data_IF_736277142966
#
_entry.id   IF_736277142966
#
_cell.length_a   1.000
_cell.length_b   1.000
_cell.length_c   1.000
_cell.angle_alpha   90.00
_cell.angle_beta   90.00
_cell.angle_gamma   90.00
#
_symmetry.space_group_name_H-M   'P 1'
#
loop_
_entity.id
_entity.type
_entity.pdbx_description
1 polymer ?
#
# COMPACT_ATOMS: atom_id res chain seq x y z
N UNK A 1 -23.69 28.73 17.82
CA UNK A 1 -22.41 29.22 17.42
C UNK A 1 -22.26 28.69 16.35
N UNK A 2 -21.75 29.84 15.26
CA UNK A 2 -22.41 29.11 13.85
C UNK A 2 -20.75 28.88 13.34
N UNK A 3 -19.80 27.10 12.93
CA UNK A 3 -19.03 27.11 12.32
C UNK A 3 -19.16 27.60 10.73
N UNK A 4 -18.70 28.56 10.89
CA UNK A 4 -18.18 28.81 9.75
C UNK A 4 -17.48 28.11 8.63
N UNK A 5 -17.78 27.46 7.63
CA UNK A 5 -16.96 26.19 7.01
C UNK A 5 -15.77 26.98 6.61
N UNK A 6 -14.57 26.51 6.71
CA UNK A 6 -13.06 26.98 5.74
C UNK A 6 -12.97 27.76 4.48
N UNK A 7 -13.82 26.30 4.11
CA UNK A 7 -14.00 26.83 2.48
C UNK A 7 -14.17 27.90 2.49
N UNK A 8 -13.69 29.10 1.49
CA UNK A 8 -13.81 30.30 1.39
C UNK A 8 -15.11 29.49 -0.43
N UNK A 9 -15.74 30.73 -0.41
CA UNK A 9 -16.98 30.32 -1.52
C UNK A 9 -16.41 29.98 -3.06
N UNK A 10 -15.94 28.68 -3.01
CA UNK A 10 -15.80 28.63 -4.66
C UNK A 10 -16.28 29.02 -5.83
N UNK A 11 -15.26 28.52 -6.95
CA UNK A 11 -16.30 29.20 -8.44
C UNK A 11 -16.56 28.03 -9.03
N UNK A 12 -17.35 27.62 -10.25
CA UNK A 12 -16.85 26.49 -10.84
C UNK A 12 -15.50 26.51 -11.70
N UNK A 13 -14.88 25.15 -11.73
CA UNK A 13 -13.64 24.94 -12.29
C UNK A 13 -13.61 25.25 -13.49
N UNK A 14 -12.63 25.75 -14.02
CA UNK A 14 -12.16 25.77 -15.36
C UNK A 14 -12.22 24.62 -16.39
N UNK A 15 -12.29 23.36 -15.32
CA UNK A 15 -11.95 21.79 -16.31
C UNK A 15 -13.08 21.40 -16.30
N UNK A 16 -14.65 21.87 -16.13
CA UNK A 16 -15.75 21.44 -16.11
C UNK A 16 -16.40 21.95 -17.33
N UNK A 17 -16.82 21.31 -18.12
CA UNK A 17 -17.70 21.97 -19.38
C UNK A 17 -19.14 21.84 -19.32
N UNK A 18 -19.25 23.64 -19.78
CA UNK A 18 -20.45 23.24 -19.98
C UNK A 18 -21.19 23.68 -21.54
N UNK A 19 -22.23 23.14 -21.83
CA UNK A 19 -22.41 23.17 -23.16
C UNK A 19 -24.26 23.30 -23.43
N UNK A 20 -24.42 24.12 -23.80
CA UNK A 20 -26.30 24.27 -23.94
C UNK A 20 -26.31 23.86 -25.49
N UNK A 21 -27.31 22.49 -24.73
CA UNK A 21 -27.84 21.37 -25.75
C UNK A 21 -29.44 21.36 -25.83
N UNK A 22 -30.01 22.25 -26.81
CA UNK A 22 -31.18 22.44 -27.11
C UNK A 22 -31.91 22.96 -25.77
N UNK A 23 -32.77 21.97 -24.93
CA UNK A 23 -33.37 22.49 -23.65
C UNK A 23 -32.77 22.53 -22.59
N UNK A 24 -31.58 21.87 -22.50
CA UNK A 24 -30.83 21.92 -21.48
C UNK A 24 -29.23 22.09 -21.77
N UNK A 25 -28.77 22.51 -19.96
CA UNK A 25 -27.34 22.42 -20.07
C UNK A 25 -26.44 20.87 -19.94
N UNK A 26 -25.61 20.96 -20.60
CA UNK A 26 -24.53 19.41 -20.35
C UNK A 26 -23.88 19.87 -19.50
N UNK A 27 -23.65 19.60 -18.44
CA UNK A 27 -22.08 20.19 -17.63
C UNK A 27 -21.14 18.21 -17.08
N UNK A 28 -19.93 18.76 -17.86
CA UNK A 28 -19.00 17.58 -18.23
C UNK A 28 -17.82 17.84 -17.47
N UNK A 29 -17.80 16.85 -16.73
CA UNK A 29 -16.51 17.21 -15.82
C UNK A 29 -15.78 15.91 -15.38
N UNK A 30 -14.32 15.45 -14.93
CA UNK A 30 -13.99 13.75 -14.65
C UNK A 30 -14.63 12.72 -15.71
N UNK A 31 -15.10 12.20 -14.86
CA UNK A 31 -15.80 10.59 -15.49
C UNK A 31 -17.28 10.89 -15.30
N UNK A 32 -17.70 11.81 -15.06
CA UNK A 32 -19.39 12.22 -14.59
C UNK A 32 -19.99 13.51 -16.05
N UNK A 33 -20.91 13.06 -16.19
CA UNK A 33 -21.82 14.24 -16.97
C UNK A 33 -22.96 14.70 -16.06
N UNK A 34 -23.78 15.72 -16.05
CA UNK A 34 -24.90 16.08 -15.71
C UNK A 34 -25.85 16.72 -16.91
N UNK A 35 -27.00 16.54 -17.06
CA UNK A 35 -27.84 17.09 -17.55
C UNK A 35 -29.00 17.79 -17.01
N UNK A 36 -29.04 19.14 -17.15
CA UNK A 36 -29.79 19.66 -16.43
C UNK A 36 -30.81 20.94 -17.40
N UNK A 37 -32.28 20.67 -17.40
CA UNK A 37 -33.17 21.06 -17.73
C UNK A 37 -32.76 23.03 -18.09
N UNK A 38 -32.80 23.93 -18.77
CA UNK A 38 -32.82 25.24 -19.10
C UNK A 38 -33.59 26.00 -18.41
N UNK A 39 -35.08 25.63 -18.07
CA UNK A 39 -36.17 25.88 -17.10
C UNK A 39 -35.41 26.23 -15.97
N UNK A 40 -34.92 25.15 -15.38
CA UNK A 40 -34.64 25.40 -13.76
C UNK A 40 -33.49 26.41 -13.77
N UNK A 41 -32.62 26.65 -14.96
CA UNK A 41 -31.56 27.53 -14.84
C UNK A 41 -32.10 28.75 -15.26
N UNK A 42 -32.83 29.39 -16.05
CA UNK A 42 -33.53 30.52 -16.15
C UNK A 42 -34.48 31.20 -14.99
N UNK A 43 -35.18 30.36 -14.87
CA UNK A 43 -36.05 30.37 -13.34
C UNK A 43 -35.30 30.89 -12.23
N UNK A 44 -33.72 30.72 -12.00
CA UNK A 44 -32.80 31.08 -11.03
C UNK A 44 -31.28 31.61 -11.73
N UNK A 45 -31.62 32.98 -11.87
CA UNK A 45 -31.14 34.13 -12.76
C UNK A 45 -29.08 33.69 -11.87
N UNK A 46 -29.32 33.34 -10.89
CA UNK A 46 -27.75 32.99 -10.05
C UNK A 46 -26.98 32.40 -11.05
N UNK A 47 -28.04 30.86 -10.90
CA UNK A 47 -27.02 29.86 -11.26
C UNK A 47 -26.50 30.25 -12.69
N UNK A 48 -27.57 30.26 -13.14
CA UNK A 48 -26.72 31.00 -14.80
C UNK A 48 -25.48 31.74 -14.74
N UNK A 49 -25.73 32.69 -13.84
CA UNK A 49 -24.58 33.80 -13.60
C UNK A 49 -23.37 32.52 -13.10
N UNK A 50 -23.72 31.48 -12.02
CA UNK A 50 -22.56 30.55 -11.47
C UNK A 50 -22.07 29.94 -12.37
N UNK A 51 -22.82 29.34 -13.48
CA UNK A 51 -22.08 28.22 -14.74
C UNK A 51 -21.37 29.21 -15.88
N UNK A 52 -21.71 30.26 -16.22
CA UNK A 52 -21.09 31.02 -16.88
C UNK A 52 -19.40 31.90 -15.78
N UNK A 53 -19.23 30.88 -14.60
CA UNK A 53 -18.45 31.55 -13.59
C UNK A 53 -18.21 32.96 -12.94
N UNK A 54 -19.38 33.83 -13.45
CA UNK A 54 -19.36 35.12 -13.08
C UNK A 54 -19.46 35.52 -11.51
N UNK A 55 -19.84 34.64 -10.73
CA UNK A 55 -20.44 34.45 -9.58
C UNK A 55 -19.75 33.39 -8.95
N UNK A 56 -19.58 33.40 -7.05
CA UNK A 56 -19.12 32.13 -6.95
C UNK A 56 -20.27 31.28 -6.03
N UNK A 57 -20.18 29.99 -6.15
CA UNK A 57 -21.31 28.82 -5.26
C UNK A 57 -22.00 30.09 -4.19
N UNK A 58 -20.94 30.59 -2.97
CA UNK A 58 -22.17 31.31 -1.96
C UNK A 58 -22.98 32.05 -2.56
N UNK A 59 -23.33 32.78 -3.49
CA UNK A 59 -24.01 34.07 -4.23
C UNK A 59 -24.88 33.02 -4.36
N UNK A 60 -24.66 31.98 -4.60
CA UNK A 60 -26.24 31.04 -5.14
C UNK A 60 -26.44 30.47 -4.10
N UNK A 61 -25.97 29.83 -2.85
CA UNK A 61 -26.33 29.25 -2.08
C UNK A 61 -27.27 30.04 -0.88
N UNK A 62 -28.23 31.24 -0.99
CA UNK A 62 -29.25 31.98 -0.85
C UNK A 62 -30.11 31.90 -1.54
N UNK A 63 -30.41 31.00 -2.72
CA UNK A 63 -31.51 30.64 -3.43
C UNK A 63 -31.98 29.03 -2.59
N UNK A 64 -33.36 28.92 -3.98
CA UNK A 64 -34.26 27.53 -3.33
C UNK A 64 -33.61 26.48 -2.97
N UNK A 65 -34.22 25.69 -2.41
CA UNK A 65 -33.24 24.16 -2.02
C UNK A 65 -33.13 23.64 -3.29
N UNK A 66 -33.52 23.16 -4.24
CA UNK A 66 -32.84 22.36 -5.85
C UNK A 66 -31.84 22.68 -6.14
N UNK A 67 -31.23 24.53 -5.67
CA UNK A 67 -29.89 24.80 -5.87
C UNK A 67 -28.61 24.30 -5.26
N UNK A 68 -29.55 24.71 -3.86
CA UNK A 68 -28.33 24.32 -2.49
C UNK A 68 -28.21 22.72 -3.04
N UNK A 69 -29.07 21.90 -3.15
CA UNK A 69 -28.76 20.43 -3.48
C UNK A 69 -27.93 20.47 -4.87
N UNK A 70 -28.17 20.86 -6.12
CA UNK A 70 -27.23 20.86 -6.88
C UNK A 70 -25.99 21.48 -7.00
N UNK A 71 -25.81 22.63 -5.75
CA UNK A 71 -24.31 23.04 -5.77
C UNK A 71 -23.30 22.07 -4.46
N UNK A 72 -24.57 21.22 -4.23
CA UNK A 72 -24.06 20.01 -3.19
C UNK A 72 -23.12 18.95 -3.91
N UNK A 73 -23.62 18.75 -5.04
CA UNK A 73 -23.90 17.75 -5.70
C UNK A 73 -22.78 18.21 -6.77
N UNK A 74 -22.05 19.18 -7.07
CA UNK A 74 -21.39 19.85 -7.76
C UNK A 74 -20.12 20.02 -6.81
N UNK A 75 -20.15 20.40 -5.54
CA UNK A 75 -18.90 20.09 -4.53
C UNK A 75 -18.22 18.90 -4.04
N UNK A 76 -19.92 17.91 -3.83
CA UNK A 76 -18.84 16.52 -3.97
C UNK A 76 -18.33 15.87 -5.28
N UNK A 77 -18.39 16.24 -6.29
CA UNK A 77 -17.83 15.70 -7.50
C UNK A 77 -17.05 16.55 -8.11
N UNK A 78 -16.46 17.43 -7.13
CA UNK A 78 -15.20 18.46 -7.16
C UNK A 78 -15.39 19.68 -8.06
N UNK A 79 -16.75 20.02 -8.88
CA UNK A 79 -16.94 20.48 -10.11
C UNK A 79 -16.29 22.22 -9.53
N UNK A 80 -16.36 22.29 -8.12
CA UNK A 80 -16.30 23.91 -7.50
C UNK A 80 -15.12 23.88 -7.20
N UNK A 81 -14.10 24.81 -7.53
CA UNK A 81 -12.73 25.38 -7.03
C UNK A 81 -12.60 25.91 -5.66
N UNK A 82 -12.63 25.19 -4.95
CA UNK A 82 -11.98 25.44 -3.14
C UNK A 82 -10.77 26.27 -2.79
N UNK A 83 -10.42 27.13 -2.69
CA UNK A 83 -9.29 27.96 -2.36
C UNK A 83 -9.39 27.13 -0.99
N UNK A 84 -8.11 26.18 -0.39
CA UNK A 84 -8.34 25.78 0.75
C UNK A 84 -7.69 27.13 1.68
N UNK A 85 -8.39 27.36 3.31
CA UNK A 85 -7.24 28.37 4.19
C UNK A 85 -6.10 27.87 4.05
N UNK A 86 -5.52 28.82 4.74
CA UNK A 86 -4.00 29.21 5.17
C UNK A 86 -3.33 27.99 5.68
N UNK A 87 -4.44 27.30 6.81
CA UNK A 87 -4.57 26.29 7.84
C UNK A 87 -5.71 25.31 7.37
N UNK A 88 -5.58 24.54 7.48
CA UNK A 88 -6.62 23.15 6.97
C UNK A 88 -6.15 21.80 7.94
N UNK A 89 -7.37 22.16 8.60
CA UNK A 89 -8.04 20.88 9.57
C UNK A 89 -7.84 19.76 8.91
N UNK A 90 -7.47 18.46 9.22
CA UNK A 90 -7.49 17.47 8.92
C UNK A 90 -8.44 16.35 8.10
N UNK A 91 -9.68 17.38 9.69
CA UNK A 91 -10.70 16.58 8.93
C UNK A 91 -11.59 17.09 7.36
N UNK A 92 -11.04 18.58 7.11
CA UNK A 92 -11.20 18.99 5.62
C UNK A 92 -10.37 18.27 4.91
N UNK A 93 -9.09 17.61 4.88
CA UNK A 93 -8.15 17.26 3.87
C UNK A 93 -9.37 16.10 3.20
N UNK A 94 -9.80 15.35 4.07
CA UNK A 94 -11.00 14.45 3.09
C UNK A 94 -12.12 14.43 2.01
N UNK A 95 -12.37 15.77 2.67
CA UNK A 95 -13.35 16.61 1.64
C UNK A 95 -12.67 16.83 0.35
N UNK A 96 -11.55 17.80 0.72
CA UNK A 96 -10.65 18.56 -0.31
C UNK A 96 -10.12 17.18 -1.48
N UNK A 97 -9.89 16.03 -0.81
CA UNK A 97 -9.12 14.91 -0.91
C UNK A 97 -10.15 14.33 -2.28
N UNK A 98 -11.62 14.22 -1.39
CA UNK A 98 -12.87 13.81 -2.54
C UNK A 98 -12.73 14.37 -4.55
N UNK A 99 -12.37 15.73 -4.20
CA UNK A 99 -12.56 17.06 -5.01
C UNK A 99 -11.51 16.65 -6.11
N UNK A 100 -10.47 16.18 -5.15
CA UNK A 100 -8.91 16.03 -6.19
C UNK A 100 -8.75 14.62 -6.88
N UNK A 101 -9.41 13.28 -5.99
CA UNK A 101 -9.40 12.50 -6.72
C UNK A 101 -10.55 12.26 -7.91
N UNK A 102 -10.88 13.06 -8.09
CA UNK A 102 -12.19 13.29 -8.89
C UNK A 102 -11.36 13.38 -10.27
N UNK A 103 -10.05 14.21 -10.42
CA UNK A 103 -9.47 14.53 -11.40
C UNK A 103 -8.15 13.26 -11.84
N UNK A 104 -7.98 12.88 -11.11
CA UNK A 104 -6.87 11.81 -11.00
C UNK A 104 -7.54 10.01 -11.46
N UNK A 105 -8.92 9.96 -11.00
CA UNK A 105 -9.69 9.00 -11.63
C UNK A 105 -9.84 9.83 -12.88
N UNK A 106 -10.28 10.49 -13.30
CA UNK A 106 -10.23 10.99 -14.77
C UNK A 106 -9.22 10.32 -15.69
N UNK A 107 -7.98 11.03 -15.00
CA UNK A 107 -6.66 10.63 -16.01
C UNK A 107 -6.33 9.41 -15.94
N UNK A 108 -6.75 8.91 -15.04
CA UNK A 108 -6.40 7.60 -15.09
C UNK A 108 -7.10 6.40 -15.55
N UNK A 109 -8.66 6.61 -15.19
CA UNK A 109 -9.32 6.02 -16.20
C UNK A 109 -10.19 6.28 -17.37
N UNK A 110 -9.47 7.27 -18.07
CA UNK A 110 -9.62 7.64 -19.50
C UNK A 110 -8.70 7.21 -20.24
N UNK A 111 -7.47 6.26 -19.77
CA UNK A 111 -6.51 6.14 -20.25
C UNK A 111 -6.76 4.66 -21.71
N UNK A 112 -6.46 4.92 -22.66
CA UNK A 112 -6.81 3.99 -23.43
C UNK A 112 -7.12 2.53 -23.48
N UNK A 113 -6.33 2.14 -22.80
CA UNK A 113 -6.03 1.02 -22.12
C UNK A 113 -7.21 0.14 -21.36
N UNK A 114 -8.25 1.03 -21.05
CA UNK A 114 -9.49 0.72 -19.95
C UNK A 114 -10.30 -0.14 -20.95
N UNK A 115 -10.65 1.14 -22.22
CA UNK A 115 -11.29 0.59 -23.18
C UNK A 115 -11.02 -1.24 -23.88
N UNK A 116 -9.69 -0.68 -24.38
CA UNK A 116 -9.14 -2.58 -24.73
C UNK A 116 -9.72 -3.36 -24.25
N UNK A 117 -9.10 -2.97 -22.87
CA UNK A 117 -9.59 -4.04 -21.93
C UNK A 117 -11.24 -4.44 -21.46
N UNK A 118 -11.74 -3.57 -21.45
CA UNK A 118 -13.52 -3.67 -21.33
C UNK A 118 -13.84 -4.49 -22.75
N UNK A 119 -13.13 -4.18 -24.01
CA UNK A 119 -13.70 -4.89 -25.21
C UNK A 119 -12.79 -6.14 -25.80
N UNK A 120 -12.12 -6.67 -24.49
CA UNK A 120 -10.91 -7.81 -24.84
C UNK A 120 -10.29 -7.86 -26.15
N UNK A 121 -9.74 -6.43 -26.74
CA UNK A 121 -9.47 -6.00 -27.64
C UNK A 121 -7.71 -5.66 -27.80
N UNK A 122 -6.82 -6.15 -26.35
CA UNK A 122 -5.82 -6.30 -26.54
C UNK A 122 -5.28 -7.27 -26.40
N UNK A 123 -4.14 -7.76 -26.98
CA UNK A 123 -3.23 -9.01 -27.18
C UNK A 123 -2.58 -9.60 -26.10
N UNK A 124 -3.06 -10.91 -26.42
CA UNK A 124 -2.18 -11.88 -24.83
C UNK A 124 -0.97 -11.10 -24.01
N UNK A 125 0.12 -10.55 -24.94
CA UNK A 125 0.97 -10.19 -24.36
C UNK A 125 0.66 -8.78 -23.23
N UNK A 126 -0.07 -8.30 -23.73
CA UNK A 126 -0.58 -6.72 -22.99
C UNK A 126 -1.69 -7.15 -21.99
N UNK A 127 -2.08 -8.39 -22.10
CA UNK A 127 -2.88 -8.83 -21.12
C UNK A 127 -1.58 -9.65 -19.86
N UNK A 128 -1.00 -10.20 -20.53
CA UNK A 128 0.21 -10.88 -19.22
C UNK A 128 0.93 -9.42 -18.81
N UNK A 129 1.62 -8.65 -19.47
CA UNK A 129 1.82 -7.03 -19.07
C UNK A 129 0.64 -6.07 -17.63
N UNK A 130 -0.62 -6.61 -18.19
CA UNK A 130 -1.24 -6.18 -17.37
C UNK A 130 -1.80 -6.55 -15.68
N UNK A 131 -1.38 -8.30 -15.99
CA UNK A 131 -1.64 -8.98 -14.76
C UNK A 131 -0.43 -8.93 -13.93
N UNK A 132 1.25 -9.12 -14.87
CA UNK A 132 2.52 -8.76 -13.85
C UNK A 132 2.63 -7.71 -13.52
N UNK A 133 1.77 -6.00 -14.12
CA UNK A 133 1.99 -4.88 -13.13
C UNK A 133 1.10 -5.11 -12.24
N UNK A 134 0.19 -5.58 -12.24
CA UNK A 134 -0.94 -5.95 -11.09
C UNK A 134 -0.59 -6.51 -9.84
N UNK A 135 0.06 -7.83 -9.85
CA UNK A 135 1.31 -8.58 -8.97
C UNK A 135 2.08 -7.94 -8.66
N UNK A 136 3.35 -6.97 -9.15
CA UNK A 136 4.19 -5.80 -8.68
C UNK A 136 3.42 -4.79 -7.26
N UNK A 137 2.30 -4.20 -8.19
CA UNK A 137 1.55 -2.90 -7.39
C UNK A 137 0.94 -3.63 -5.77
N UNK A 138 0.27 -5.10 -5.92
CA UNK A 138 0.34 -5.69 -4.70
C UNK A 138 1.01 -6.21 -4.03
N UNK A 139 2.47 -7.13 -4.40
CA UNK A 139 3.04 -6.93 -3.96
C UNK A 139 4.17 -6.12 -3.00
N UNK A 140 4.59 -4.49 -3.72
CA UNK A 140 4.58 -3.30 -2.84
C UNK A 140 4.23 -3.00 -1.78
N UNK A 141 2.32 -3.09 -1.65
CA UNK A 141 1.41 -2.42 -1.09
C UNK A 141 1.97 -2.32 0.27
N UNK A 142 2.29 -3.53 0.60
CA UNK A 142 2.52 -4.44 2.00
C UNK A 142 4.34 -3.71 2.38
N UNK A 143 4.53 -3.68 1.92
CA UNK A 143 6.45 -3.01 1.68
C UNK A 143 6.57 -1.76 2.61
N UNK A 144 5.55 -0.63 1.06
CA UNK A 144 5.59 0.58 1.48
C UNK A 144 4.82 1.10 2.69
N UNK A 145 3.56 0.71 2.58
CA UNK A 145 3.32 0.47 4.33
C UNK A 145 3.77 -0.29 5.82
N UNK A 146 4.57 -0.74 5.20
CA UNK A 146 5.72 -1.29 6.50
C UNK A 146 6.41 -0.15 6.34
N UNK A 147 7.34 0.17 5.54
CA UNK A 147 7.95 1.85 5.95
C UNK A 147 7.17 2.55 6.44
N UNK A 148 6.24 2.92 5.81
CA UNK A 148 5.69 4.22 6.49
C UNK A 148 5.29 3.33 8.37
N UNK A 149 5.25 2.41 8.63
CA UNK A 149 4.57 1.89 9.87
C UNK A 149 6.42 1.99 10.71
N UNK A 150 7.45 2.21 9.93
CA UNK A 150 8.47 1.61 10.28
C UNK A 150 9.11 3.55 10.94
N UNK A 151 8.83 4.45 9.84
CA UNK A 151 9.48 5.81 9.68
C UNK A 151 8.76 6.92 10.58
N UNK A 152 7.16 7.09 9.68
CA UNK A 152 7.00 7.67 10.19
C UNK A 152 6.41 8.29 11.57
N UNK A 153 6.71 9.62 11.57
CA UNK A 153 6.44 10.28 12.88
C UNK A 153 5.62 10.86 13.46
N UNK A 154 4.41 10.38 13.24
CA UNK A 154 2.95 10.43 12.98
C UNK A 154 2.58 8.94 14.26
N UNK A 155 2.35 9.01 15.19
CA UNK A 155 2.40 7.70 15.80
C UNK A 155 0.71 6.82 15.31
N UNK A 156 -0.43 7.52 15.19
CA UNK A 156 -1.40 7.07 14.97
C UNK A 156 -1.57 6.98 13.03
N UNK A 157 -0.61 7.42 12.62
CA UNK A 157 -0.24 7.24 10.83
C UNK A 157 0.54 5.47 10.98
N UNK A 158 1.11 5.86 11.63
CA UNK A 158 2.28 4.16 11.86
C UNK A 158 1.50 2.88 12.52
N UNK A 159 0.73 3.20 13.52
CA UNK A 159 -0.30 2.57 13.73
C UNK A 159 -1.25 2.17 12.92
N UNK A 160 -2.30 2.93 11.50
CA UNK A 160 -2.48 2.56 10.75
C UNK A 160 -1.79 1.66 9.56
N UNK A 161 -0.85 2.18 9.05
CA UNK A 161 0.25 1.86 8.28
C UNK A 161 0.73 -0.13 8.73
N UNK A 162 0.57 -0.19 9.93
CA UNK A 162 1.29 -1.55 10.53
C UNK A 162 0.16 -2.49 10.23
N UNK A 163 -1.45 -2.19 10.68
CA UNK A 163 -2.29 -3.00 10.00
C UNK A 163 -2.59 -3.46 8.19
N UNK A 164 -2.14 -2.08 7.73
CA UNK A 164 -2.26 -2.08 6.51
C UNK A 164 -1.15 -3.17 5.48
N UNK A 165 -0.22 -3.05 6.33
CA UNK A 165 0.89 -3.87 6.03
C UNK A 165 1.21 -5.60 6.29
N UNK A 166 -0.04 -5.50 7.43
CA UNK A 166 -0.25 -7.22 7.82
C UNK A 166 -0.88 -7.32 6.91
N UNK A 167 -2.59 -6.56 6.69
CA UNK A 167 -3.34 -7.32 5.66
C UNK A 167 -2.53 -7.35 4.29
N UNK A 168 -1.87 -6.77 3.69
CA UNK A 168 -1.27 -6.29 2.23
C UNK A 168 0.15 -7.03 1.85
N UNK A 169 0.37 -7.39 3.00
CA UNK A 169 2.07 -7.80 2.43
C UNK A 169 1.57 -9.35 1.38
N UNK A 170 0.69 -10.17 2.10
CA UNK A 170 0.82 -12.03 1.39
C UNK A 170 -0.33 -11.48 0.06
N UNK A 171 -0.73 -10.37 -0.39
CA UNK A 171 -1.98 -9.94 -1.18
C UNK A 171 -1.94 -10.84 -2.25
N UNK A 172 -0.41 -10.39 -3.01
CA UNK A 172 -0.01 -10.75 -4.22
C UNK A 172 0.27 -12.82 -4.54
N UNK A 173 0.01 -13.25 -3.41
CA UNK A 173 0.28 -14.35 -3.32
C UNK A 173 -1.19 -15.10 -3.48
N UNK A 174 -2.48 -14.49 -2.40
CA UNK A 174 -3.04 -14.93 -1.97
C UNK A 174 -4.13 -14.70 -3.26
N UNK A 175 -3.79 -13.77 -3.91
CA UNK A 175 -5.33 -13.41 -4.76
C UNK A 175 -4.27 -12.90 -6.26
N UNK A 176 -3.28 -12.28 -6.78
CA UNK A 176 -3.00 -11.78 -7.92
C UNK A 176 -1.59 -13.52 -8.39
N UNK A 177 -1.46 -14.33 -7.98
CA UNK A 177 -0.51 -15.14 -8.13
C UNK A 177 -0.33 -15.05 -9.69
N UNK A 178 0.55 -15.29 -10.36
CA UNK A 178 1.22 -15.60 -11.50
C UNK A 178 1.72 -16.69 -11.79
N UNK A 179 0.90 -17.41 -12.63
CA UNK A 179 1.06 -18.66 -13.28
C UNK A 179 2.69 -18.86 -14.11
N UNK A 180 3.50 -18.50 -14.17
CA UNK A 180 5.16 -18.52 -14.48
C UNK A 180 5.80 -19.29 -13.65
N UNK A 181 5.29 -19.35 -12.41
CA UNK A 181 6.27 -20.67 -11.92
C UNK A 181 7.92 -20.42 -11.37
N UNK A 182 8.03 -19.00 -11.92
CA UNK A 182 9.19 -18.57 -11.19
C UNK A 182 9.64 -17.18 -10.52
N UNK A 183 10.24 -17.20 -9.70
CA UNK A 183 10.17 -15.89 -8.46
C UNK A 183 11.07 -15.04 -9.32
N UNK A 184 11.34 -15.10 -10.41
CA UNK A 184 12.40 -14.27 -10.96
C UNK A 184 11.90 -13.60 -12.16
N UNK A 185 11.17 -12.87 -12.10
CA UNK A 185 10.16 -11.77 -12.88
C UNK A 185 10.60 -10.61 -12.89
N UNK A 186 11.19 -9.81 -13.94
CA UNK A 186 12.11 -8.16 -13.50
C UNK A 186 10.64 -7.77 -13.42
N UNK A 187 10.82 -6.45 -12.40
CA UNK A 187 9.54 -5.53 -12.50
C UNK A 187 9.24 -4.44 -13.40
N UNK A 188 8.46 -4.56 -14.31
CA UNK A 188 7.90 -3.18 -14.94
C UNK A 188 8.77 -1.92 -14.18
N UNK A 189 9.59 -1.29 -15.35
CA UNK A 189 9.79 -0.45 -14.85
C UNK A 189 8.89 0.85 -14.66
N UNK A 190 8.03 0.71 -14.76
CA UNK A 190 6.50 1.56 -14.06
C UNK A 190 6.59 1.38 -12.67
N UNK A 191 6.56 0.42 -12.47
CA UNK A 191 6.30 -0.73 -10.99
C UNK A 191 7.38 -0.23 -10.55
N UNK A 192 8.71 -0.18 -11.05
CA UNK A 192 9.62 0.08 -9.95
C UNK A 192 9.81 1.64 -9.50
N UNK A 193 9.43 2.42 -10.63
CA UNK A 193 8.94 3.44 -10.20
C UNK A 193 8.60 4.24 -9.36
N UNK A 194 6.92 3.37 -9.43
CA UNK A 194 5.99 4.01 -8.24
C UNK A 194 6.48 3.01 -6.72
N UNK A 195 6.55 2.33 -7.33
CA UNK A 195 7.48 1.49 -5.46
C UNK A 195 8.67 2.16 -4.49
N UNK A 196 9.31 2.33 -5.91
CA UNK A 196 10.03 3.97 -5.47
C UNK A 196 9.86 5.32 -4.61
N UNK A 197 8.55 5.56 -5.51
CA UNK A 197 8.21 6.75 -5.13
C UNK A 197 7.41 6.51 -4.02
N UNK A 198 6.37 5.72 -3.95
CA UNK A 198 5.62 5.32 -2.41
C UNK A 198 6.91 4.83 -1.20
N UNK A 199 7.84 4.48 -1.63
CA UNK A 199 8.75 4.38 -0.42
C UNK A 199 9.28 6.10 -0.12
N UNK A 200 9.72 6.78 -1.11
CA UNK A 200 9.99 7.86 -0.72
C UNK A 200 8.78 8.82 0.26
N UNK A 201 7.87 8.48 0.03
CA UNK A 201 6.28 9.56 0.80
C UNK A 201 6.32 8.67 1.68
N UNK A 202 6.06 7.54 1.79
CA UNK A 202 6.44 6.61 3.61
C UNK A 202 7.21 7.07 4.45
N UNK A 203 8.53 8.00 3.88
CA UNK A 203 9.34 8.79 4.65
C UNK A 203 9.25 10.13 4.93
N UNK A 204 8.78 10.60 3.60
CA UNK A 204 8.74 12.46 4.12
C UNK A 204 7.17 12.59 4.11
N UNK A 205 6.66 12.15 3.23
CA UNK A 205 5.37 12.74 3.10
C UNK A 205 3.88 11.46 3.44
N UNK A 206 3.66 11.53 4.63
CA UNK A 206 2.86 10.28 4.90
C UNK A 206 1.73 10.85 4.53
N UNK A 207 0.97 12.28 4.02
CA UNK A 207 -0.24 12.81 3.59
C UNK A 207 -0.18 12.58 2.13
N UNK A 208 0.76 12.43 1.25
CA UNK A 208 0.71 12.14 -0.19
C UNK A 208 0.55 10.51 0.40
N UNK A 209 1.68 9.48 0.90
CA UNK A 209 0.77 8.05 0.57
C UNK A 209 -0.20 7.79 1.17
N UNK A 210 -1.03 8.75 2.27
CA UNK A 210 -2.26 8.36 2.53
C UNK A 210 -3.31 8.69 1.32
N UNK A 211 -3.01 9.94 0.44
CA UNK A 211 -3.70 10.09 -0.82
C UNK A 211 -4.12 8.95 -2.04
N UNK A 212 -2.37 8.51 -2.15
CA UNK A 212 -2.49 7.24 -3.33
C UNK A 212 -2.87 6.11 -2.49
N UNK A 213 -2.77 5.68 -1.47
CA UNK A 213 -3.56 4.81 -1.09
C UNK A 213 -5.45 4.81 -1.05
N UNK A 214 -5.62 5.92 -0.96
CA UNK A 214 -7.16 6.18 -0.88
C UNK A 214 -7.40 6.35 -2.22
N UNK A 215 -7.11 6.79 -2.83
CA UNK A 215 -7.00 6.79 -4.36
C UNK A 215 -7.28 5.00 -5.18
N UNK A 216 -6.66 4.17 -4.65
CA UNK A 216 -6.47 2.65 -4.83
C UNK A 216 -7.30 1.92 -3.75
N UNK A 217 -7.88 2.23 -3.10
CA UNK A 217 -9.14 1.60 -1.97
C UNK A 217 -10.52 2.13 -2.48
N UNK A 218 -10.33 3.66 -2.75
CA UNK A 218 -11.76 4.00 -3.39
C UNK A 218 -12.53 3.12 -4.98
N UNK A 219 -11.30 2.37 -5.53
CA UNK A 219 -11.78 1.84 -7.18
C UNK A 219 -12.38 0.80 -6.35
N UNK A 220 -12.65 0.22 -5.35
CA UNK A 220 -13.17 -1.27 -4.77
C UNK A 220 -14.97 -0.87 -4.86
N UNK A 221 -15.10 0.40 -5.02
CA UNK A 221 -16.93 1.23 -5.64
C UNK A 221 -16.92 0.43 -6.91
N UNK A 222 -15.98 0.30 -7.75
CA UNK A 222 -16.13 -0.51 -9.15
C UNK A 222 -16.26 -2.20 -9.33
N UNK A 223 -16.95 -2.56 -7.84
CA UNK A 223 -16.51 -4.11 -7.91
C UNK A 223 -17.35 -4.70 -9.16
N UNK A 224 -18.48 -4.35 -9.27
CA UNK A 224 -19.38 -4.68 -10.50
C UNK A 224 -19.01 -4.93 -11.67
N UNK A 225 -18.57 -3.75 -12.46
CA UNK A 225 -17.36 -3.33 -13.19
C UNK A 225 -16.28 -4.15 -13.46
N UNK A 226 -15.36 -4.49 -12.70
CA UNK A 226 -14.32 -5.02 -12.12
C UNK A 226 -14.83 -6.71 -12.50
N UNK A 227 -15.78 -7.13 -11.93
CA UNK A 227 -15.99 -8.62 -12.04
C UNK A 227 -16.66 -8.48 -13.65
N UNK A 228 -17.23 -8.07 -14.35
CA UNK A 228 -17.29 -8.38 -15.66
C UNK A 228 -16.35 -7.98 -16.18
N UNK A 229 -15.40 -7.30 -16.33
CA UNK A 229 -13.99 -6.92 -16.84
C UNK A 229 -13.64 -8.34 -16.85
N UNK A 230 -13.25 -8.59 -15.71
CA UNK A 230 -12.60 -10.26 -15.48
C UNK A 230 -13.32 -11.35 -16.36
N UNK A 231 -14.41 -11.63 -15.89
CA UNK A 231 -15.20 -12.67 -16.81
C UNK A 231 -15.01 -12.78 -18.12
N UNK A 232 -15.05 -11.36 -18.46
CA UNK A 232 -14.95 -11.42 -20.47
C UNK A 232 -13.45 -11.45 -20.81
N UNK A 233 -12.40 -11.14 -19.49
CA UNK A 233 -11.35 -11.34 -20.28
C UNK A 233 -10.66 -12.87 -19.69
N UNK A 234 -11.42 -13.68 -18.88
CA UNK A 234 -11.42 -15.19 -18.80
C UNK A 234 -11.92 -15.92 -20.01
N UNK A 235 -13.32 -15.34 -20.37
CA UNK A 235 -13.58 -16.28 -21.58
C UNK A 235 -12.96 -16.02 -22.38
N UNK A 236 -12.77 -14.44 -22.86
CA UNK A 236 -11.88 -14.26 -24.21
C UNK A 236 -10.55 -14.89 -24.44
N UNK A 237 -9.72 -14.80 -22.94
CA UNK A 237 -8.55 -15.87 -23.62
C UNK A 237 -8.19 -17.12 -22.79
N UNK A 238 -9.71 -17.58 -22.70
CA UNK A 238 -9.66 -18.89 -22.38
C UNK A 238 -8.87 -19.34 -21.09
N UNK A 239 -8.96 -18.30 -20.21
CA UNK A 239 -8.05 -18.62 -19.23
C UNK A 239 -8.83 -19.17 -17.47
N UNK A 240 -9.81 -19.96 -17.91
CA UNK A 240 -10.10 -20.51 -16.67
C UNK A 240 -10.37 -19.85 -15.48
N UNK A 241 -10.51 -20.09 -14.07
CA UNK A 241 -10.48 -19.62 -13.04
C UNK A 241 -9.76 -18.51 -12.72
N UNK A 242 -8.91 -18.01 -13.42
CA UNK A 242 -7.58 -17.22 -12.73
C UNK A 242 -8.07 -15.90 -12.32
N UNK A 243 -9.31 -15.13 -12.23
CA UNK A 243 -9.38 -14.09 -11.83
C UNK A 243 -10.74 -14.28 -10.38
N UNK A 244 -10.97 -15.49 -10.36
CA UNK A 244 -11.50 -16.04 -9.29
C UNK A 244 -11.04 -15.52 -7.69
N UNK A 245 -9.57 -15.23 -7.44
CA UNK A 245 -9.08 -14.56 -6.40
C UNK A 245 -9.27 -13.66 -6.81
N UNK A 246 -8.90 -12.52 -7.62
CA UNK A 246 -8.92 -11.79 -7.72
C UNK A 246 -10.42 -10.52 -7.75
N UNK A 247 -11.46 -11.79 -8.38
CA UNK A 247 -12.90 -11.44 -7.94
C UNK A 247 -12.75 -11.42 -6.00
N UNK A 248 -12.51 -12.23 -5.77
CA UNK A 248 -12.76 -12.01 -3.88
C UNK A 248 -12.12 -11.14 -3.58
N UNK A 249 -10.87 -10.80 -3.88
CA UNK A 249 -10.40 -9.50 -3.02
C UNK A 249 -11.04 -8.35 -3.22
N UNK A 250 -11.38 -7.87 -4.68
CA UNK A 250 -12.49 -7.22 -4.31
C UNK A 250 -13.34 -7.00 -3.39
N UNK A 251 -13.99 -7.84 -3.29
CA UNK A 251 -14.88 -8.55 -2.28
C UNK A 251 -14.62 -8.33 -0.43
N UNK A 252 -13.27 -8.63 -0.82
CA UNK A 252 -12.91 -8.54 0.55
C UNK A 252 -12.74 -6.79 1.06
N UNK A 253 -12.34 -6.25 -0.26
CA UNK A 253 -11.69 -5.12 0.48
C UNK A 253 -12.97 -4.07 0.67
N UNK A 254 -14.26 -4.44 0.36
CA UNK A 254 -15.32 -4.31 0.57
C UNK A 254 -15.59 -3.92 1.70
N UNK A 255 -15.43 -5.65 2.12
CA UNK A 255 -16.16 -5.56 3.22
C UNK A 255 -15.77 -5.11 4.56
N UNK A 256 -14.61 -5.05 4.51
CA UNK A 256 -13.47 -4.66 5.21
C UNK A 256 -13.36 -2.84 5.53
N UNK A 257 -13.70 -2.44 4.24
CA UNK A 257 -13.79 -1.58 4.27
C UNK A 257 -12.27 0.12 4.40
N UNK A 258 -11.72 -0.80 3.33
CA UNK A 258 -10.02 -0.35 3.81
C UNK A 258 -9.96 1.47 3.76
N UNK A 259 -11.11 1.27 2.26
CA UNK A 259 -11.21 3.03 2.42
C UNK A 259 -11.75 3.69 3.25
N UNK A 260 -12.05 3.52 4.34
CA UNK A 260 -12.60 3.95 6.00
C UNK A 260 -11.37 4.16 6.78
N UNK A 261 -10.71 3.03 6.52
CA UNK A 261 -9.27 3.16 7.55
C UNK A 261 -8.74 4.46 7.30
N UNK A 262 -8.71 4.30 6.01
CA UNK A 262 -7.37 5.43 5.52
C UNK A 262 -8.34 7.17 5.65
N UNK A 263 -9.36 7.06 5.61
CA UNK A 263 -9.92 8.71 5.85
C UNK A 263 -9.96 8.84 7.45
N UNK A 264 -10.33 7.79 8.58
CA UNK A 264 -10.14 8.00 10.08
C UNK A 264 -8.62 8.57 9.88
N UNK A 265 -8.10 8.21 9.12
CA UNK A 265 -6.69 9.29 9.13
C UNK A 265 -6.60 10.66 9.43
N UNK A 266 -8.06 11.11 8.57
CA UNK A 266 -8.50 12.37 8.45
C UNK A 266 -9.72 13.23 9.71
N UNK A 267 -9.82 11.81 10.17
CA UNK A 267 -10.61 12.25 11.85
C UNK A 267 -9.76 12.21 12.77
N UNK A 268 -9.19 13.40 12.76
CA UNK A 268 -8.28 14.10 13.79
C UNK A 268 -7.98 16.01 13.96
N UNK A 269 -8.29 16.37 15.35
CA UNK A 269 -8.15 17.92 14.99
C UNK A 269 -6.88 18.37 15.05
N UNK A 270 -6.17 17.88 14.60
CA UNK A 270 -4.91 18.86 13.70
C UNK A 270 -4.95 19.03 12.22
N UNK A 271 -3.96 20.05 12.25
CA UNK A 271 -4.32 21.28 11.14
C UNK A 271 -2.70 21.19 10.31
N UNK A 272 -2.76 21.47 9.13
CA UNK A 272 -1.64 20.99 8.14
C UNK A 272 -1.78 22.51 7.66
N UNK A 273 -0.55 23.47 7.58
CA UNK A 273 -0.39 24.17 6.67
C UNK A 273 -1.00 24.14 5.04
N UNK A 274 -1.35 24.75 4.47
CA UNK A 274 -1.57 25.00 2.84
C UNK A 274 -0.23 24.54 2.23
N UNK A 275 1.08 25.01 2.19
CA UNK A 275 1.71 24.76 1.35
C UNK A 275 2.13 23.75 1.61
N UNK A 276 2.21 22.98 2.63
CA UNK A 276 2.48 21.86 3.00
C UNK A 276 1.58 20.66 2.51
N UNK A 277 0.03 20.57 2.02
CA UNK A 277 -1.21 20.15 1.78
C UNK A 277 -0.86 20.08 0.64
N UNK A 278 -0.75 21.68 -0.69
CA UNK A 278 -0.40 21.32 -2.17
C UNK A 278 0.63 20.55 -2.26
N UNK A 279 1.83 20.53 -1.41
CA UNK A 279 2.86 19.49 -1.66
C UNK A 279 2.60 18.24 -2.16
N UNK A 280 1.98 17.97 -0.60
CA UNK A 280 1.58 16.82 -0.67
C UNK A 280 0.59 15.95 -1.84
N UNK A 281 -0.43 16.72 -2.11
CA UNK A 281 -0.91 16.64 -3.22
C UNK A 281 -0.52 16.88 -4.38
N UNK A 282 1.03 17.27 -5.03
CA UNK A 282 1.77 17.12 -5.82
C UNK A 282 2.63 16.28 -6.18
N UNK A 283 3.12 15.86 -4.71
CA UNK A 283 3.79 14.56 -4.64
C UNK A 283 2.98 13.09 -4.96
N UNK A 284 1.75 12.68 -4.62
CA UNK A 284 0.67 12.24 -5.11
C UNK A 284 0.15 12.33 -6.22
N UNK A 285 -0.02 13.16 -6.83
CA UNK A 285 0.02 13.12 -8.23
C UNK A 285 1.27 12.69 -9.53
N UNK A 286 2.38 13.17 -8.49
CA UNK A 286 3.76 12.50 -9.09
C UNK A 286 3.30 10.88 -9.39
N UNK A 287 3.16 10.54 -7.99
CA UNK A 287 2.88 9.11 -7.83
C UNK A 287 2.27 8.23 -9.07
N UNK A 288 0.50 9.16 -9.30
CA UNK A 288 -0.02 8.99 -10.03
C UNK A 288 -0.10 8.82 -11.56
N UNK A 289 1.32 9.67 -12.16
CA UNK A 289 1.86 9.56 -13.31
C UNK A 289 2.77 8.57 -13.54
N UNK A 290 3.29 7.75 -12.36
CA UNK A 290 4.06 6.41 -12.90
C UNK A 290 2.90 5.00 -12.80
N UNK A 291 1.95 5.41 -11.80
CA UNK A 291 0.83 4.21 -12.32
C UNK A 291 0.10 4.88 -13.62
N UNK A 292 -0.22 6.06 -14.37
CA UNK A 292 -0.95 6.18 -15.64
C UNK A 292 0.87 5.44 -16.54
N UNK A 293 2.27 5.92 -16.45
CA UNK A 293 2.69 5.50 -17.07
C UNK A 293 2.86 3.74 -16.93
N UNK A 294 2.55 3.38 -16.17
CA UNK A 294 2.83 1.50 -16.72
C UNK A 294 1.17 1.48 -17.43
N UNK A 295 0.30 1.75 -17.63
CA UNK A 295 -0.41 1.92 -18.50
C UNK A 295 -0.36 1.69 -20.09
N UNK A 296 0.69 2.85 -20.57
CA UNK A 296 1.25 3.02 -21.61
C UNK A 296 2.65 2.11 -21.77
N UNK A 297 3.11 1.42 -20.94
CA UNK A 297 3.92 0.31 -20.90
C UNK A 297 3.43 -0.92 -21.31
N UNK A 298 2.18 -0.97 -21.04
CA UNK A 298 1.32 -2.27 -21.40
C UNK A 298 0.91 -2.30 -23.05
N UNK A 299 0.81 -0.99 -23.33
CA UNK A 299 0.49 -0.43 -24.49
C UNK A 299 1.67 -1.09 -25.62
N UNK A 300 2.76 -0.76 -25.38
CA UNK A 300 4.06 -0.87 -25.64
C UNK A 300 4.59 -2.24 -25.45
N UNK A 301 4.11 -3.25 -24.98
CA UNK A 301 4.42 -4.50 -24.50
C UNK A 301 5.00 -5.20 -25.98
N UNK A 302 3.87 -4.91 -26.94
CA UNK A 302 3.81 -5.61 -28.48
C UNK A 302 5.47 -5.24 -28.95
N UNK A 303 6.02 -4.04 -29.02
CA UNK A 303 6.80 -3.44 -29.74
C UNK A 303 8.32 -4.27 -28.95
N UNK A 304 8.35 -4.30 -27.48
CA UNK A 304 9.56 -5.17 -27.10
C UNK A 304 9.82 -6.13 -27.43
N UNK A 305 10.99 -6.39 -27.81
CA UNK A 305 10.82 -7.96 -28.12
C UNK A 305 11.00 -8.84 -26.82
N UNK A 306 11.42 -9.71 -26.82
CA UNK A 306 11.75 -11.20 -25.68
C UNK A 306 13.28 -10.54 -24.76
N UNK A 307 13.64 -9.45 -25.31
CA UNK A 307 14.84 -9.04 -24.09
C UNK A 307 13.94 -8.44 -22.73
N UNK A 308 14.39 -9.63 -21.89
CA UNK A 308 13.79 -9.26 -20.65
C UNK A 308 15.24 -9.15 -19.58
N UNK A 309 15.32 -7.97 -18.50
CA UNK A 309 17.45 -8.02 -18.73
C UNK A 309 16.70 -8.73 -17.29
N UNK A 310 18.13 -9.74 -17.63
CA UNK A 310 18.70 -10.44 -16.38
C UNK A 310 18.77 -9.93 -14.97
N UNK A 311 18.59 -10.57 -13.99
CA UNK A 311 18.28 -10.02 -12.93
C UNK A 311 20.38 -9.98 -12.24
N UNK A 312 20.27 -8.99 -11.38
CA UNK A 312 21.83 -9.06 -10.87
C UNK A 312 21.86 -10.25 -10.02
N UNK A 313 22.65 -10.83 -9.91
CA UNK A 313 22.95 -11.47 -8.66
C UNK A 313 23.89 -11.18 -7.53
N UNK A 314 23.19 -11.09 -6.12
CA UNK A 314 23.64 -10.71 -5.06
C UNK A 314 23.78 -11.54 -3.89
N UNK A 315 23.94 -13.31 -4.29
CA UNK A 315 24.26 -14.27 -3.79
C UNK A 315 25.71 -14.63 -2.67
N UNK A 316 26.38 -13.65 -3.05
CA UNK A 316 27.94 -14.13 -2.76
C UNK A 316 28.72 -13.30 -1.33
N UNK A 317 27.48 -12.57 -0.85
CA UNK A 317 27.59 -11.48 0.57
C UNK A 317 27.47 -12.11 1.73
N UNK A 318 26.52 -13.07 2.10
CA UNK A 318 25.22 -13.67 3.12
C UNK A 318 26.61 -14.68 3.94
N UNK A 319 27.04 -15.43 3.54
CA UNK A 319 28.04 -16.32 3.38
C UNK A 319 29.04 -15.70 4.63
N UNK A 320 29.52 -14.74 4.14
CA UNK A 320 30.74 -13.89 4.91
C UNK A 320 30.33 -12.72 5.92
N UNK A 321 29.60 -12.49 5.76
CA UNK A 321 28.44 -11.38 6.93
C UNK A 321 28.34 -13.17 8.31
N UNK A 322 27.99 -13.84 7.99
CA UNK A 322 27.71 -15.12 8.94
C UNK A 322 29.12 -15.31 9.54
N UNK A 323 29.69 -15.92 8.93
CA UNK A 323 31.03 -16.34 9.47
C UNK A 323 31.74 -15.14 10.29
N UNK A 324 31.82 -14.25 9.91
CA UNK A 324 32.34 -12.84 11.08
C UNK A 324 31.55 -12.65 11.87
N UNK A 325 30.22 -12.52 11.95
CA UNK A 325 29.14 -12.69 13.11
C UNK A 325 29.08 -13.99 14.17
N UNK A 326 29.35 -15.08 13.65
CA UNK A 326 29.69 -16.03 14.45
C UNK A 326 30.92 -15.75 15.89
N UNK A 327 31.43 -15.57 14.91
CA UNK A 327 33.19 -15.50 15.53
C UNK A 327 33.22 -14.08 16.43
N UNK A 328 31.97 -13.18 16.60
CA UNK A 328 32.49 -12.46 17.52
C UNK A 328 31.20 -12.44 18.78
N UNK A 329 30.07 -13.09 18.18
CA UNK A 329 29.09 -13.49 19.00
C UNK A 329 29.36 -14.54 20.59
N UNK A 330 29.49 -13.98 21.46
CA UNK A 330 29.71 -14.93 22.78
C UNK A 330 28.20 -15.26 23.23
N UNK A 331 28.35 -16.92 23.78
CA UNK A 331 26.94 -16.92 24.48
C UNK A 331 26.34 -16.30 25.43
N UNK A 332 25.21 -16.02 25.34
CA UNK A 332 24.42 -14.84 26.56
C UNK A 332 24.16 -15.94 27.52
N UNK A 333 24.28 -15.52 29.10
CA UNK A 333 24.49 -15.82 30.75
C UNK A 333 22.81 -16.38 30.72
N UNK A 334 22.23 -17.14 31.55
CA UNK A 334 21.32 -17.48 31.88
C UNK A 334 20.66 -15.99 32.67
N UNK A 335 21.32 -15.56 33.12
CA UNK A 335 20.06 -14.24 33.81
C UNK A 335 20.28 -13.05 32.50
N UNK A 336 21.15 -13.26 31.45
CA UNK A 336 21.33 -12.44 30.49
C UNK A 336 19.48 -12.85 29.65
N UNK A 337 19.60 -14.25 29.74
CA UNK A 337 17.98 -14.85 29.10
C UNK A 337 16.98 -14.35 29.50
N UNK A 338 17.08 -14.68 30.65
CA UNK A 338 15.54 -14.22 31.53
C UNK A 338 15.13 -12.97 31.76
N UNK A 339 16.07 -11.92 31.21
CA UNK A 339 15.82 -10.79 31.52
C UNK A 339 15.49 -10.32 30.18
N UNK A 340 15.22 -10.85 29.20
CA UNK A 340 14.97 -9.96 27.51
C UNK A 340 13.43 -10.01 27.01
N UNK A 341 13.15 -8.72 27.30
CA UNK A 341 11.94 -8.38 26.86
C UNK A 341 11.91 -7.88 25.44
N UNK A 342 11.50 -8.86 24.39
CA UNK A 342 11.69 -8.36 23.03
C UNK A 342 10.91 -8.11 22.22
N UNK A 343 9.61 -8.46 22.73
CA UNK A 343 8.10 -8.24 21.67
C UNK A 343 7.74 -6.89 20.86
N UNK A 344 8.15 -5.87 21.77
CA UNK A 344 8.13 -4.65 21.49
C UNK A 344 9.03 -3.59 20.46
N UNK A 345 10.12 -4.38 20.56
CA UNK A 345 10.89 -4.23 19.76
C UNK A 345 10.96 -4.83 18.29
N UNK A 346 10.43 -5.98 18.52
CA UNK A 346 10.69 -7.20 17.65
C UNK A 346 9.89 -6.58 16.54
N UNK A 347 8.49 -6.28 16.78
CA UNK A 347 7.70 -5.98 15.53
C UNK A 347 8.27 -4.34 14.85
N UNK A 348 8.43 -3.48 15.53
CA UNK A 348 8.93 -2.28 14.99
C UNK A 348 10.55 -2.84 14.25
N UNK A 349 11.24 -3.97 14.09
CA UNK A 349 12.68 -4.12 13.76
C UNK A 349 11.83 -4.97 12.29
N UNK A 350 10.77 -5.72 12.51
CA UNK A 350 10.48 -6.72 11.71
C UNK A 350 9.57 -5.89 10.45
N UNK A 351 9.09 -4.47 11.14
CA UNK A 351 8.45 -3.51 10.00
C UNK A 351 9.62 -2.76 9.19
N UNK A 352 10.82 -3.06 9.99
CA UNK A 352 11.42 -2.11 9.11
C UNK A 352 12.47 -3.17 8.05
N UNK A 353 12.25 -4.31 8.13
CA UNK A 353 13.16 -5.19 7.54
C UNK A 353 12.13 -5.63 6.60
N UNK A 354 10.91 -5.35 6.36
CA UNK A 354 9.31 -5.85 5.83
C UNK A 354 10.27 -4.73 4.72
N UNK A 355 10.04 -3.35 4.99
CA UNK A 355 10.35 -2.31 4.49
C UNK A 355 11.33 -2.11 3.57
N UNK A 356 12.38 -2.90 3.53
CA UNK A 356 13.52 -2.83 2.48
C UNK A 356 13.40 -4.10 2.04
N UNK A 357 12.74 -4.99 1.89
CA UNK A 357 12.37 -6.15 1.21
C UNK A 357 12.04 -5.78 -0.34
N UNK A 358 12.65 -6.68 -1.19
CA UNK A 358 12.66 -6.70 -2.77
C UNK A 358 12.18 -7.78 -2.99
N UNK A 359 12.73 -8.89 -2.93
CA UNK A 359 12.42 -9.99 -3.12
C UNK A 359 10.49 -10.94 -2.61
N UNK A 360 10.05 -11.38 -3.75
CA UNK A 360 8.85 -11.85 -3.20
C UNK A 360 9.03 -12.71 -1.64
N UNK A 361 9.67 -13.97 -2.03
CA UNK A 361 9.83 -14.76 -0.91
C UNK A 361 10.21 -13.47 0.72
N UNK A 362 11.29 -12.83 0.56
CA UNK A 362 11.61 -12.19 1.60
C UNK A 362 10.54 -11.43 2.00
N UNK A 363 9.42 -10.71 1.22
CA UNK A 363 8.04 -10.06 1.79
C UNK A 363 7.04 -10.61 2.21
N UNK A 364 7.19 -12.03 1.83
CA UNK A 364 6.13 -12.81 2.62
C UNK A 364 6.60 -13.32 3.83
N UNK A 365 8.05 -14.35 4.12
CA UNK A 365 8.56 -14.45 4.96
C UNK A 365 8.80 -13.12 6.49
N UNK A 366 9.46 -12.38 5.94
CA UNK A 366 9.08 -10.97 6.62
C UNK A 366 7.78 -10.70 7.24
N UNK A 367 6.74 -10.39 6.11
CA UNK A 367 5.59 -10.39 6.65
C UNK A 367 5.16 -11.37 7.56
N UNK A 368 4.96 -12.29 7.94
CA UNK A 368 4.80 -13.06 8.64
C UNK A 368 5.49 -13.16 9.93
N UNK A 369 6.73 -13.14 9.83
CA UNK A 369 7.60 -12.50 11.21
C UNK A 369 6.76 -11.25 11.63
N UNK A 370 6.33 -10.06 10.94
CA UNK A 370 5.61 -8.70 11.70
C UNK A 370 4.45 -9.32 11.92
N UNK A 371 3.48 -10.38 11.70
CA UNK A 371 2.17 -10.83 11.96
C UNK A 371 2.63 -11.71 13.58
N UNK A 372 2.96 -12.18 13.47
CA UNK A 372 3.69 -12.88 14.66
C UNK A 372 4.30 -11.84 15.58
N UNK A 373 5.03 -11.13 15.29
CA UNK A 373 5.69 -9.95 16.52
C UNK A 373 4.06 -9.22 16.98
N UNK A 374 3.61 -8.59 15.80
CA UNK A 374 2.53 -7.97 16.49
C UNK A 374 1.32 -8.49 17.49
N UNK A 375 1.35 -10.20 17.26
CA UNK A 375 0.38 -11.02 18.34
C UNK A 375 1.32 -10.55 19.62
N UNK A 376 2.51 -10.23 19.97
CA UNK A 376 3.01 -10.02 21.56
C UNK A 376 3.01 -8.97 21.56
N UNK A 377 3.58 -7.93 20.78
CA UNK A 377 3.59 -6.52 21.23
C UNK A 377 2.71 -6.05 21.89
N UNK A 378 1.26 -6.27 22.38
CA UNK A 378 0.45 -5.67 23.33
C UNK A 378 0.68 -6.02 25.05
N UNK A 379 1.49 -7.56 25.16
CA UNK A 379 1.58 -7.92 26.23
C UNK A 379 2.38 -7.75 26.84
N UNK A 380 3.24 -6.89 26.32
CA UNK A 380 4.58 -6.69 27.49
C UNK A 380 4.72 -5.29 27.91
N UNK A 381 3.84 -4.95 28.33
CA UNK A 381 3.38 -3.10 29.10
C UNK A 381 3.67 -2.74 29.41
N UNK A 382 4.91 -3.70 30.44
CA UNK A 382 5.56 -3.38 31.55
C UNK A 382 6.99 -2.80 31.24
N UNK A 383 7.30 -1.27 31.51
CA UNK A 383 8.44 -0.49 30.67
C UNK A 383 9.19 -1.76 31.51
N UNK A 384 10.29 -2.16 31.36
CA UNK A 384 11.94 -2.73 31.78
C UNK A 384 12.72 -2.07 31.04
N UNK A 385 13.43 -1.36 31.75
CA UNK A 385 15.04 -0.36 31.71
C UNK A 385 15.54 -1.69 30.89
N UNK A 386 15.78 -1.51 29.38
CA UNK A 386 16.85 -1.94 28.60
C UNK A 386 18.06 -2.56 29.38
N UNK A 387 18.62 -3.65 29.26
CA UNK A 387 19.70 -3.65 29.60
C UNK A 387 21.04 -3.27 28.41
N UNK A 388 22.41 -2.84 29.06
CA UNK A 388 23.07 -2.65 27.86
C UNK A 388 23.39 -3.48 26.71
N UNK A 389 23.22 -4.83 27.16
CA UNK A 389 23.52 -6.24 25.93
C UNK A 389 21.96 -6.08 24.92
N UNK A 390 20.88 -5.82 25.66
CA UNK A 390 19.64 -5.29 25.10
C UNK A 390 19.56 -4.48 23.92
N UNK A 391 20.02 -3.16 24.24
CA UNK A 391 20.34 -2.15 23.18
C UNK A 391 21.28 -2.54 21.93
N UNK A 392 22.45 -2.97 22.51
CA UNK A 392 23.26 -3.48 21.33
C UNK A 392 22.83 -4.48 20.69
N UNK A 393 22.21 -5.32 20.86
CA UNK A 393 21.40 -6.26 20.38
C UNK A 393 20.17 -6.19 19.21
N UNK A 394 19.60 -5.16 19.81
CA UNK A 394 18.92 -4.31 19.26
C UNK A 394 19.11 -3.39 18.20
N UNK A 395 20.19 -2.42 18.39
CA UNK A 395 21.10 -1.80 17.46
C UNK A 395 21.26 -2.96 16.28
N UNK A 396 22.15 -3.91 16.49
CA UNK A 396 22.53 -5.05 15.68
C UNK A 396 21.65 -5.33 14.63
N UNK A 397 20.08 -5.78 15.13
CA UNK A 397 19.04 -6.07 13.93
C UNK A 397 18.83 -4.66 13.63
N UNK A 398 18.89 -3.88 14.02
CA UNK A 398 18.23 -2.19 13.70
C UNK A 398 18.99 -2.42 11.97
N UNK A 399 20.34 -2.26 12.35
CA UNK A 399 20.98 -1.87 11.26
C UNK A 399 21.24 -3.36 9.94
N UNK A 400 20.51 -4.72 10.61
CA UNK A 400 20.85 -5.74 9.69
C UNK A 400 19.41 -5.82 9.24
N UNK A 401 18.48 -4.48 9.71
CA UNK A 401 17.02 -4.72 9.14
C UNK A 401 16.83 -3.94 7.32
N UNK A 402 18.31 -3.09 7.00
CA UNK A 402 18.33 -2.60 6.02
C UNK A 402 18.24 -3.65 4.78
N UNK A 403 18.77 -4.86 5.38
CA UNK A 403 19.57 -6.09 4.39
C UNK A 403 17.79 -7.31 4.78
N UNK A 404 16.93 -7.67 4.39
CA UNK A 404 16.55 -8.92 4.75
C UNK A 404 16.72 -9.94 5.12
N UNK A 405 17.78 -10.42 4.50
CA UNK A 405 18.41 -11.57 4.74
C UNK A 405 19.78 -11.47 5.66
N UNK A 406 20.16 -10.25 5.82
CA UNK A 406 21.15 -10.22 6.95
C UNK A 406 20.41 -10.14 8.63
N UNK A 407 19.26 -9.56 8.21
CA UNK A 407 18.38 -9.75 9.17
C UNK A 407 17.74 -10.68 9.55
N UNK A 408 17.43 -11.67 9.21
CA UNK A 408 16.74 -13.28 9.35
C UNK A 408 17.48 -14.07 10.05
N UNK A 409 19.04 -13.45 9.20
CA UNK A 409 19.85 -14.68 9.73
C UNK A 409 20.19 -14.09 11.10
N UNK A 410 20.68 -12.65 11.50
CA UNK A 410 20.57 -12.25 12.77
C UNK A 410 19.46 -12.66 13.84
N UNK A 411 18.26 -12.91 13.56
CA UNK A 411 17.40 -13.20 14.39
C UNK A 411 17.12 -14.51 14.28
N UNK A 412 17.84 -15.95 13.32
CA UNK A 412 18.03 -16.96 14.05
C UNK A 412 19.06 -17.27 14.80
N UNK A 413 20.29 -16.54 14.65
CA UNK A 413 21.23 -16.65 15.63
C UNK A 413 20.40 -16.21 16.98
N UNK A 414 19.91 -15.08 17.23
CA UNK A 414 19.31 -14.60 18.72
C UNK A 414 18.53 -15.18 18.71
N UNK A 415 17.66 -16.20 18.26
CA UNK A 415 16.59 -17.33 18.59
C UNK A 415 17.37 -18.21 19.00
N UNK A 416 18.21 -18.78 18.63
CA UNK A 416 19.22 -19.84 18.94
C UNK A 416 19.78 -19.87 20.04
N UNK A 417 20.25 -18.61 20.31
CA UNK A 417 21.51 -18.08 21.61
C UNK A 417 20.36 -17.84 22.65
N UNK A 418 19.03 -17.49 22.64
CA UNK A 418 18.13 -17.80 23.81
C UNK A 418 17.61 -18.87 23.84
N UNK A 419 17.96 -20.04 23.18
CA UNK A 419 17.27 -21.26 23.55
C UNK A 419 15.98 -21.78 22.48
N UNK A 420 16.06 -20.88 21.72
CA UNK A 420 14.91 -21.31 20.82
C UNK A 420 13.26 -20.56 21.43
N UNK A 421 13.29 -19.50 22.31
CA UNK A 421 12.02 -19.37 22.58
C UNK A 421 11.66 -17.82 21.70
N UNK A 422 12.03 -17.30 21.19
CA UNK A 422 11.68 -16.10 20.35
C UNK A 422 10.90 -15.91 19.49
N UNK A 423 10.76 -17.16 18.64
CA UNK A 423 10.51 -18.18 17.03
C UNK A 423 9.27 -18.84 17.63
N UNK A 424 8.20 -18.85 17.15
CA UNK A 424 7.18 -20.13 16.78
C UNK A 424 8.03 -21.14 16.24
N UNK A 425 7.67 -22.15 16.13
CA UNK A 425 7.49 -23.56 14.98
C UNK A 425 7.40 -23.23 14.25
N UNK A 426 6.91 -22.67 13.43
CA UNK A 426 6.02 -22.30 12.17
C UNK A 426 6.84 -21.04 11.98
N UNK A 427 6.73 -19.95 12.03
CA UNK A 427 8.24 -19.36 11.46
C UNK A 427 9.90 -20.00 11.45
N UNK A 428 10.00 -20.68 12.21
CA UNK A 428 11.43 -21.30 12.54
C UNK A 428 11.52 -22.39 11.09
N UNK A 429 10.13 -23.15 10.84
CA UNK A 429 10.13 -23.94 9.77
C UNK A 429 10.08 -23.38 8.59
N UNK A 430 9.65 -22.36 8.58
CA UNK A 430 9.89 -21.40 7.11
C UNK A 430 11.27 -20.51 6.75
N UNK A 431 12.20 -20.00 8.37
CA UNK A 431 13.18 -19.90 8.21
C UNK A 431 14.94 -20.88 7.79
N UNK A 432 13.82 -21.93 8.37
CA UNK A 432 14.65 -23.13 8.04
C UNK A 432 14.56 -23.51 6.15
N UNK A 433 13.17 -23.24 5.80
CA UNK A 433 13.34 -23.31 4.47
C UNK A 433 14.19 -22.35 3.69
N UNK A 434 13.80 -21.64 3.69
CA UNK A 434 14.53 -20.36 2.96
C UNK A 434 16.18 -20.48 3.91
N UNK A 435 16.63 -20.66 4.42
CA UNK A 435 17.97 -21.02 4.55
C UNK A 435 18.45 -22.38 3.36
N UNK A 436 17.99 -23.30 3.65
CA UNK A 436 18.47 -24.34 2.48
C UNK A 436 18.27 -23.86 1.09
N UNK A 437 17.38 -22.87 0.51
CA UNK A 437 17.95 -22.03 -0.65
C UNK A 437 18.67 -21.36 -0.86
N UNK A 438 18.71 -20.84 0.06
CA UNK A 438 20.48 -19.66 0.05
C UNK A 438 21.77 -20.80 -0.73
N UNK A 439 21.94 -21.91 0.45
CA UNK A 439 22.61 -22.29 0.53
C UNK A 439 22.92 -23.16 -0.70
N UNK A 440 23.57 -22.69 -2.25
CA UNK A 440 24.00 -23.34 -3.41
C UNK A 440 24.51 -24.77 -2.41
N UNK A 441 25.06 -25.68 -3.49
CA UNK A 441 25.14 -27.21 -2.93
C UNK A 441 27.05 -27.14 -2.80
N UNK A 442 26.93 -28.20 -2.24
CA UNK A 442 28.40 -28.37 -1.22
C UNK A 442 29.75 -27.88 -2.13
N UNK A 443 30.05 -26.43 -1.41
CA UNK A 443 31.35 -26.72 -1.93
C UNK A 443 32.28 -25.16 -0.65
N UNK A 444 31.46 -24.77 0.01
CA UNK A 444 32.35 -23.68 1.03
C UNK A 444 31.72 -23.72 2.61
N UNK A 445 32.45 -23.27 3.09
CA UNK A 445 32.47 -23.63 4.87
C UNK A 445 31.12 -22.93 5.09
N UNK A 446 30.51 -22.07 4.68
CA UNK A 446 28.68 -21.86 4.76
C UNK A 446 28.31 -22.46 4.62
N UNK A 447 28.23 -23.81 3.88
CA UNK A 447 27.41 -24.97 3.79
C UNK A 447 26.96 -25.39 5.45
N UNK A 448 28.24 -25.90 5.98
CA UNK A 448 28.43 -26.85 6.73
C UNK A 448 27.65 -25.66 8.18
N UNK A 449 27.78 -24.36 8.17
CA UNK A 449 27.09 -23.88 9.52
C UNK A 449 26.03 -23.14 8.95
N UNK A 450 25.05 -22.95 8.09
CA UNK A 450 23.72 -23.15 7.98
C UNK A 450 23.46 -24.61 7.79
N UNK A 451 23.65 -25.57 7.49
CA UNK A 451 23.23 -26.80 8.16
C UNK A 451 23.20 -26.81 9.33
N UNK A 452 24.41 -26.16 10.45
CA UNK A 452 24.41 -26.34 11.88
C UNK A 452 23.23 -25.62 12.24
N UNK A 453 22.84 -24.51 11.76
CA UNK A 453 21.66 -23.53 12.26
C UNK A 453 20.31 -24.23 11.79
N UNK A 454 20.15 -24.66 10.71
CA UNK A 454 19.55 -25.49 10.19
C UNK A 454 18.76 -26.71 11.05
N UNK A 455 19.78 -27.53 11.38
CA UNK A 455 19.84 -28.68 12.25
C UNK A 455 18.82 -28.66 14.16
N UNK A 456 19.82 -26.83 14.17
CA UNK A 456 19.79 -26.54 15.72
C UNK A 456 18.17 -26.04 15.72
N UNK A 457 17.55 -25.47 14.71
CA UNK A 457 16.15 -25.13 14.43
C UNK A 457 14.89 -25.99 14.42
N UNK A 458 15.61 -27.14 14.09
CA UNK A 458 14.64 -28.56 13.66
C UNK A 458 14.85 -29.45 15.10
N UNK A 459 15.75 -29.13 15.78
CA UNK A 459 15.94 -30.06 16.67
C UNK A 459 15.23 -29.46 18.18
N UNK A 460 14.37 -28.32 18.03
CA UNK A 460 13.97 -27.64 19.39
C UNK A 460 13.63 -29.02 20.42
N UNK A 461 13.37 -27.89 21.47
CA UNK A 461 13.26 -28.88 23.02
C UNK A 461 11.68 -29.53 22.54
N UNK A 462 11.53 -30.94 22.93
CA UNK A 462 10.52 -31.24 21.78
C UNK A 462 9.19 -31.55 23.36
N UNK A 463 7.96 -30.43 22.99
CA UNK A 463 7.00 -30.12 24.23
C UNK A 463 6.00 -30.04 23.50
N UNK A 464 5.01 -31.08 22.93
CA UNK A 464 3.61 -31.00 22.82
C UNK A 464 2.89 -29.66 22.83
N UNK A 465 1.70 -29.52 21.66
CA UNK A 465 0.57 -29.30 21.45
C UNK A 465 -0.12 -28.21 22.45
N UNK A 466 -0.74 -26.84 21.37
CA UNK A 466 -1.80 -26.30 22.36
C UNK A 466 -2.36 -25.71 20.23
N UNK A 467 -3.52 -26.04 20.73
CA UNK A 467 -4.31 -25.92 19.41
C UNK A 467 -4.87 -24.38 19.05
N UNK A 468 -4.52 -24.44 17.83
CA UNK A 468 -4.66 -22.72 17.51
C UNK A 468 -5.73 -21.52 17.27
N UNK A 469 -4.99 -20.63 17.94
CA UNK A 469 -5.85 -19.35 18.49
C UNK A 469 -6.59 -19.23 17.00
N UNK A 470 -7.96 -19.57 16.08
CA UNK A 470 -8.39 -18.56 15.70
C UNK A 470 -8.46 -16.95 16.16
N UNK A 471 -8.39 -15.85 15.33
CA UNK A 471 -8.82 -14.35 15.45
C UNK A 471 -8.00 -13.88 16.27
N UNK A 472 -6.84 -13.67 15.84
CA UNK A 472 -6.45 -12.06 16.51
C UNK A 472 -6.68 -10.40 16.80
N UNK A 473 -7.79 -10.37 16.29
CA UNK A 473 -7.73 -9.44 15.79
C UNK A 473 -9.95 -9.39 15.89
N UNK A 474 -10.29 -10.06 17.65
CA UNK A 474 -11.56 -9.48 17.88
C UNK A 474 -12.78 -8.64 17.53
N UNK A 475 -12.83 -8.27 16.21
CA UNK A 475 -13.60 -7.15 15.70
C UNK A 475 -15.19 -7.98 15.26
#
# INVERSE_FOLDING_TARGET
>A
MGTSSPIRAGYLRRSVMVEKVGSHIDLQFSLWSLRIPLEYIELEGTLAAFFRREIPASAVRDSRIPSRNLLALLEAQGCIASVPADIIRLREVGKLFHAIAAEWYKDYYSHRLWPMLREATISRRQLDAWMLRTYFLSRSAGVTAARCAALCTVPRIRTLFARNSLEEFDHCERYYKHNSGSSDIPAPVSSIAFDQQMLYLAEEDWLAHVFVALFQEKTAVFVRNAKSLYDRLAKHFSLGDIFEPWKEHIGFDIAHGHANDFAEAFNHEAHIEREQFLASVERARITLTYLIGGLEQILLAESAGDTAPAPAAEAKTLAQAFDSFCRTVRPLSQVERQSYTFSASLQKLAFRALSYCTAHRDVLLIGRLCEYASCFAHRDSKITIASPTQIAVENQLRESAYCSGKFVLALCILDHLLGSELLNDSIRHELSHWLSEQVDPPSTSSHAVCEHIRKSLMLGPVLWDRPFMRDPFGW
#
